data_IF_355171813892
#
_entry.id   IF_355171813892
#
_cell.length_a   1.000
_cell.length_b   1.000
_cell.length_c   1.000
_cell.angle_alpha   90.00
_cell.angle_beta   90.00
_cell.angle_gamma   90.00
#
_symmetry.space_group_name_H-M   'P 1'
#
loop_
_entity.id
_entity.type
_entity.pdbx_description
1 polymer ?
#
# COMPACT_ATOMS: atom_id res chain seq x y z
N UNK A 1 12.53 13.17 11.10
CA UNK A 1 13.77 12.13 11.53
C UNK A 1 12.48 10.72 11.68
N UNK A 2 12.03 9.94 11.18
CA UNK A 2 11.67 8.73 10.87
C UNK A 2 12.59 8.05 12.49
N UNK A 3 12.26 7.52 12.83
CA UNK A 3 12.87 6.62 14.62
C UNK A 3 13.65 5.52 13.90
N UNK A 4 14.53 4.79 14.01
CA UNK A 4 15.34 3.68 14.10
C UNK A 4 15.06 2.71 14.90
N UNK A 5 14.10 1.90 14.54
CA UNK A 5 13.82 0.59 16.11
C UNK A 5 14.53 -0.37 15.70
N UNK A 6 15.12 -0.71 16.90
CA UNK A 6 15.87 -1.96 16.61
C UNK A 6 14.30 -3.46 16.73
N UNK A 7 15.32 -4.31 16.12
CA UNK A 7 14.47 -5.98 16.22
C UNK A 7 13.83 -6.31 17.65
N UNK A 8 14.97 -6.27 18.77
CA UNK A 8 14.64 -6.56 20.06
C UNK A 8 13.69 -5.75 20.76
N UNK A 9 13.50 -4.84 19.92
CA UNK A 9 11.78 -4.11 20.83
C UNK A 9 10.64 -4.80 20.01
N UNK A 10 10.75 -5.28 19.22
CA UNK A 10 9.76 -5.87 18.75
C UNK A 10 9.57 -7.75 18.75
N UNK A 11 7.86 -8.01 19.09
CA UNK A 11 7.82 -9.45 19.23
C UNK A 11 6.81 -9.80 18.09
N UNK A 12 7.15 -10.83 17.33
CA UNK A 12 6.70 -11.06 16.11
C UNK A 12 5.05 -12.05 16.90
N UNK A 13 3.95 -11.67 16.41
CA UNK A 13 2.99 -12.37 16.85
C UNK A 13 1.94 -13.19 15.57
N UNK A 14 2.01 -12.58 14.39
CA UNK A 14 1.25 -12.85 13.42
C UNK A 14 1.91 -12.93 12.28
N UNK A 15 2.20 -14.01 11.12
CA UNK A 15 2.21 -13.48 9.75
C UNK A 15 0.90 -13.11 8.94
N UNK A 16 1.06 -12.11 7.95
CA UNK A 16 -0.20 -11.26 7.38
C UNK A 16 0.07 -12.09 6.12
N UNK A 17 1.34 -11.50 5.31
CA UNK A 17 1.43 -11.58 3.74
C UNK A 17 3.08 -12.21 3.65
N UNK A 18 3.01 -12.66 2.59
CA UNK A 18 4.59 -13.17 1.96
C UNK A 18 4.34 -13.38 0.93
N UNK A 19 5.43 -12.53 0.16
CA UNK A 19 6.13 -12.33 -1.02
C UNK A 19 7.04 -12.61 -1.47
N UNK A 20 7.74 -13.11 -2.45
CA UNK A 20 9.12 -13.42 -3.52
C UNK A 20 10.19 -12.23 -2.81
N UNK A 21 9.47 -10.80 -2.62
CA UNK A 21 10.09 -9.43 -2.58
C UNK A 21 10.45 -9.24 -0.85
N UNK A 22 9.53 -9.94 0.08
CA UNK A 22 8.87 -9.60 1.06
C UNK A 22 8.24 -10.47 2.35
N UNK A 23 8.45 -9.76 3.46
CA UNK A 23 7.35 -10.53 4.33
C UNK A 23 6.71 -9.54 5.20
N UNK A 24 5.43 -9.21 5.69
CA UNK A 24 4.75 -8.87 6.17
C UNK A 24 4.08 -9.51 7.46
N UNK A 25 4.44 -9.23 9.13
CA UNK A 25 3.73 -9.66 9.94
C UNK A 25 3.58 -8.40 11.16
N UNK A 26 2.43 -9.17 11.71
CA UNK A 26 2.05 -7.93 12.88
C UNK A 26 3.33 -8.44 14.10
N UNK A 27 3.56 -7.34 14.55
CA UNK A 27 4.38 -7.24 16.25
C UNK A 27 3.99 -6.45 17.25
N UNK A 28 4.00 -7.13 18.48
CA UNK A 28 4.17 -6.13 19.86
C UNK A 28 5.15 -5.41 19.78
N UNK A 29 5.35 -4.19 19.55
CA UNK A 29 6.24 -3.24 19.82
C UNK A 29 6.11 -2.41 21.21
N UNK A 30 7.31 -2.50 21.97
CA UNK A 30 7.32 -2.08 23.59
C UNK A 30 8.00 -0.56 23.22
N UNK A 31 7.20 0.50 23.63
CA UNK A 31 7.37 1.79 23.33
C UNK A 31 7.35 2.28 25.01
N UNK A 32 8.23 3.19 25.50
CA UNK A 32 8.25 3.97 26.89
C UNK A 32 7.45 5.11 26.67
N UNK A 33 6.20 5.12 27.36
CA UNK A 33 5.17 6.60 27.20
C UNK A 33 6.49 7.19 27.72
N UNK A 34 6.25 8.52 27.71
CA UNK A 34 6.89 9.69 28.88
C UNK A 34 6.34 9.15 29.90
N UNK A 35 7.51 9.38 31.12
CA UNK A 35 7.44 9.29 32.57
C UNK A 35 6.03 10.49 32.67
N UNK A 36 4.93 10.32 33.10
CA UNK A 36 3.75 11.54 33.85
C UNK A 36 4.78 12.01 34.46
N UNK A 37 5.66 11.49 35.62
CA UNK A 37 6.08 12.06 36.72
C UNK A 37 8.18 11.86 36.75
N UNK A 38 8.74 12.58 37.39
CA UNK A 38 9.91 12.66 37.45
C UNK A 38 10.25 11.47 38.38
N UNK A 39 10.39 10.14 38.10
CA UNK A 39 10.94 8.96 39.32
C UNK A 39 9.94 8.03 39.01
N UNK A 40 8.86 7.85 38.13
CA UNK A 40 7.78 6.49 37.70
C UNK A 40 8.91 5.93 36.68
N UNK A 41 8.87 4.47 37.00
CA UNK A 41 9.57 3.42 36.11
C UNK A 41 8.56 3.42 34.34
N UNK A 42 9.44 4.31 33.54
CA UNK A 42 8.56 3.89 32.08
C UNK A 42 7.59 3.30 31.93
N UNK A 43 6.22 3.03 32.07
CA UNK A 43 5.36 2.19 31.87
C UNK A 43 5.49 1.87 30.10
N UNK A 44 5.51 0.72 29.82
CA UNK A 44 5.99 0.02 28.40
C UNK A 44 4.53 -0.26 27.94
N UNK A 45 4.18 0.20 27.08
CA UNK A 45 2.88 0.31 26.13
C UNK A 45 3.12 -0.66 25.20
N UNK A 46 2.52 -1.91 25.12
CA UNK A 46 2.85 -2.69 23.89
C UNK A 46 1.76 -2.28 23.06
N UNK A 47 2.28 -1.87 21.70
CA UNK A 47 1.38 -1.28 20.81
C UNK A 47 1.59 -2.33 19.33
N UNK A 48 0.43 -2.74 19.27
CA UNK A 48 0.72 -3.87 17.72
C UNK A 48 0.70 -2.69 16.53
N UNK A 49 1.90 -3.32 16.38
CA UNK A 49 2.72 -2.76 14.58
C UNK A 49 2.54 -3.98 13.68
N UNK A 50 2.86 -3.32 12.51
CA UNK A 50 3.31 -4.21 11.44
C UNK A 50 4.36 -3.88 10.50
N UNK A 51 5.34 -5.27 10.52
CA UNK A 51 6.60 -4.62 9.90
C UNK A 51 6.51 -5.64 8.58
N UNK A 52 6.50 -4.81 7.73
CA UNK A 52 7.11 -5.05 6.21
C UNK A 52 8.61 -5.51 6.45
N UNK A 53 9.02 -6.51 6.38
CA UNK A 53 10.87 -6.47 5.89
C UNK A 53 10.65 -6.80 4.32
N UNK A 54 11.64 -6.44 3.87
CA UNK A 54 12.61 -6.32 2.69
C UNK A 54 13.13 -7.54 2.61
N UNK A 55 12.88 -8.29 1.14
CA UNK A 55 14.04 -9.89 1.71
C UNK A 55 14.97 -9.26 0.96
N UNK A 56 16.07 -8.96 0.90
CA UNK A 56 17.51 -8.31 0.21
C UNK A 56 18.53 -9.06 -0.34
N UNK A 57 18.55 -9.40 -1.59
CA UNK A 57 18.86 -10.39 -2.45
C UNK A 57 19.87 -9.42 -3.40
N UNK A 58 19.99 -7.94 -3.78
CA UNK A 58 20.91 -6.88 -4.27
C UNK A 58 20.69 -5.54 -3.92
N UNK A 59 21.38 -4.50 -4.94
CA UNK A 59 21.72 -3.40 -3.94
C UNK A 59 20.40 -2.69 -4.81
N UNK A 60 19.65 -3.17 -5.57
CA UNK A 60 18.21 -3.03 -6.13
C UNK A 60 16.89 -2.93 -5.39
N UNK A 61 17.07 -4.07 -4.32
CA UNK A 61 16.34 -4.17 -2.90
C UNK A 61 16.44 -3.01 -2.43
N UNK A 62 17.85 -2.94 -2.17
CA UNK A 62 17.69 -1.84 -0.76
C UNK A 62 17.17 -0.23 -1.26
N UNK A 63 18.14 -0.11 -2.99
CA UNK A 63 16.86 1.32 -3.33
C UNK A 63 15.78 1.53 -3.55
N UNK A 64 14.77 0.32 -3.17
CA UNK A 64 13.43 0.07 -3.68
C UNK A 64 12.99 0.12 -1.58
N UNK A 65 13.42 -0.18 -1.18
CA UNK A 65 13.41 -0.36 0.05
C UNK A 65 13.85 1.48 1.12
N UNK A 66 14.56 1.78 0.17
CA UNK A 66 14.73 3.10 0.30
C UNK A 66 13.94 4.21 -0.35
N UNK A 67 13.49 4.16 -1.30
CA UNK A 67 12.40 5.12 -2.20
C UNK A 67 11.25 4.35 -1.23
N UNK A 68 10.26 3.55 -0.98
CA UNK A 68 9.62 3.27 -0.22
C UNK A 68 9.39 4.13 1.09
N UNK A 69 10.48 4.28 1.84
CA UNK A 69 10.58 4.80 3.41
C UNK A 69 10.76 6.24 2.27
N UNK A 70 10.99 6.88 1.74
CA UNK A 70 11.40 8.33 1.32
C UNK A 70 9.71 8.88 1.07
N UNK A 71 9.21 8.06 0.15
CA UNK A 71 7.66 8.28 0.20
C UNK A 71 6.63 8.41 1.11
N UNK A 72 6.84 7.20 1.85
CA UNK A 72 5.96 7.30 3.26
C UNK A 72 6.54 8.62 4.17
N UNK A 73 7.64 9.47 3.86
CA UNK A 73 7.93 9.77 4.62
C UNK A 73 7.27 11.27 4.25
N UNK A 74 7.56 11.32 3.13
CA UNK A 74 6.82 12.81 2.16
C UNK A 74 5.51 12.59 2.64
N UNK A 75 4.76 11.72 2.30
CA UNK A 75 3.32 11.26 2.37
C UNK A 75 2.19 11.62 3.15
N UNK A 76 3.15 12.29 4.50
CA UNK A 76 2.52 12.29 5.71
C UNK A 76 0.90 12.59 5.61
N UNK A 77 -0.14 11.86 5.12
CA UNK A 77 -1.40 12.84 5.50
C UNK A 77 -2.08 11.43 6.47
N UNK A 78 -3.26 11.66 6.98
CA UNK A 78 -4.65 10.55 7.80
C UNK A 78 -5.15 9.57 6.96
N UNK A 79 -5.14 9.53 6.12
CA UNK A 79 -5.61 8.51 4.86
C UNK A 79 -4.24 7.85 4.24
N UNK A 80 -3.20 8.17 4.50
CA UNK A 80 -2.23 7.50 3.56
C UNK A 80 -0.88 6.36 5.01
N UNK A 81 -0.81 5.50 4.28
CA UNK A 81 -0.36 4.88 5.57
C UNK A 81 1.00 5.26 6.32
N UNK A 82 0.90 5.49 7.66
CA UNK A 82 1.96 6.51 8.11
C UNK A 82 3.14 5.18 8.39
N UNK A 83 4.52 5.62 8.34
CA UNK A 83 5.76 5.45 8.26
C UNK A 83 5.94 5.72 10.52
N UNK A 84 5.99 4.20 11.01
CA UNK A 84 6.21 4.97 12.71
C UNK A 84 7.91 4.54 12.63
N UNK A 85 8.49 3.63 12.14
CA UNK A 85 10.30 3.38 12.08
C UNK A 85 10.87 2.89 10.77
N UNK A 86 12.07 2.24 11.29
CA UNK A 86 12.68 1.87 10.20
C UNK A 86 13.08 0.44 10.96
N UNK A 87 13.69 0.11 10.10
CA UNK A 87 14.75 -1.10 10.47
C UNK A 87 16.14 -1.24 9.59
N UNK A 88 16.82 -0.57 10.01
CA UNK A 88 18.21 -0.98 8.14
C UNK A 88 18.92 -1.21 9.02
N UNK A 89 19.19 -2.22 10.23
CA UNK A 89 20.50 -3.16 10.17
C UNK A 89 20.41 -4.73 9.17
N UNK A 90 21.67 -4.40 8.61
CA UNK A 90 21.79 -5.27 8.11
C UNK A 90 21.60 -6.98 9.35
N UNK A 91 20.97 -8.07 8.49
CA UNK A 91 20.18 -8.27 7.23
C UNK A 91 19.21 -8.19 7.26
N UNK A 92 18.42 -6.86 8.04
CA UNK A 92 17.51 -7.23 8.33
C UNK A 92 16.69 -5.64 7.93
N UNK A 93 15.90 -4.95 6.89
CA UNK A 93 15.58 -3.80 6.67
C UNK A 93 13.84 -3.96 6.43
N UNK A 94 13.54 -3.24 7.32
CA UNK A 94 12.03 -3.42 7.65
C UNK A 94 11.17 -2.09 7.65
N UNK A 95 10.59 -1.69 7.34
CA UNK A 95 9.18 -0.91 7.67
C UNK A 95 8.26 -1.02 8.57
N UNK A 96 8.44 -0.12 9.43
CA UNK A 96 7.10 -0.66 11.02
C UNK A 96 6.29 0.77 10.88
N UNK A 97 4.92 0.23 10.42
CA UNK A 97 3.60 0.95 10.48
C UNK A 97 2.47 0.62 11.55
N UNK A 98 1.36 1.60 11.27
CA UNK A 98 0.15 0.82 12.35
C UNK A 98 -0.10 -0.48 11.87
N UNK A 99 -0.66 -1.27 12.91
CA UNK A 99 -1.45 -2.65 12.74
C UNK A 99 -3.02 -1.71 12.31
N UNK A 100 -3.51 -1.99 11.01
CA UNK A 100 -5.08 -1.37 10.65
C UNK A 100 -6.07 -2.98 10.72
N UNK A 101 -6.42 -2.66 12.13
CA UNK A 101 -7.29 -4.53 12.96
C UNK A 101 -8.26 -5.04 12.23
N UNK A 102 -8.81 -3.70 11.31
CA UNK A 102 -9.75 -4.79 9.97
C UNK A 102 -9.28 -5.86 8.40
N UNK A 103 -8.02 -4.77 8.52
CA UNK A 103 -6.99 -5.94 7.17
C UNK A 103 -7.19 -4.91 6.20
N UNK A 104 -7.25 -5.42 4.81
CA UNK A 104 -7.12 -4.91 3.84
C UNK A 104 -9.01 -4.86 3.59
N UNK A 105 -9.30 -4.01 2.41
CA UNK A 105 -11.10 -3.72 1.89
C UNK A 105 -10.98 -4.76 1.45
N UNK A 106 -10.13 -5.74 0.49
CA UNK A 106 -10.46 -6.96 -0.57
C UNK A 106 -11.13 -8.23 0.16
N UNK A 107 -10.35 -7.96 1.46
CA UNK A 107 -10.77 -9.37 2.73
C UNK A 107 -12.51 -8.99 3.00
N UNK A 108 -12.57 -7.51 3.50
CA UNK A 108 -13.74 -7.32 4.35
C UNK A 108 -14.65 -7.55 2.73
N UNK A 109 -14.37 -7.23 1.59
CA UNK A 109 -15.87 -7.88 1.02
C UNK A 109 -15.74 -9.23 0.19
N UNK A 110 -14.94 -9.56 0.53
CA UNK A 110 -14.70 -11.05 -0.11
C UNK A 110 -14.74 -12.15 0.51
N UNK A 111 -14.33 -12.25 1.74
CA UNK A 111 -13.92 -13.15 2.68
C UNK A 111 -14.10 -13.04 3.80
N UNK A 112 -14.33 -11.92 4.66
CA UNK A 112 -15.32 -11.68 5.91
C UNK A 112 -17.11 -12.20 6.09
N UNK A 113 -17.42 -12.52 5.06
CA UNK A 113 -18.84 -12.53 4.84
C UNK A 113 -19.79 -11.02 5.31
N UNK A 114 -19.02 -10.09 5.87
CA UNK A 114 -19.43 -8.54 6.19
C UNK A 114 -20.20 -8.34 4.87
N UNK A 115 -20.81 -7.49 5.33
CA UNK A 115 -21.88 -6.03 4.35
C UNK A 115 -21.48 -4.83 4.62
N UNK A 116 -20.69 -4.32 4.30
CA UNK A 116 -21.08 -3.03 4.30
C UNK A 116 -22.20 -2.22 4.03
N UNK A 117 -22.35 -1.15 4.91
CA UNK A 117 -23.52 -0.34 4.82
C UNK A 117 -23.18 0.66 3.38
N UNK A 118 -24.20 1.09 2.72
CA UNK A 118 -23.63 2.31 1.54
C UNK A 118 -23.27 3.54 2.45
N UNK A 119 -23.64 3.80 3.60
CA UNK A 119 -22.35 4.59 4.36
C UNK A 119 -21.47 4.28 4.42
N UNK A 120 -21.07 3.08 4.79
CA UNK A 120 -19.32 2.78 5.25
C UNK A 120 -18.73 2.54 3.77
N UNK A 121 -19.10 2.22 2.94
CA UNK A 121 -18.76 2.39 1.42
C UNK A 121 -18.07 3.21 0.96
N UNK A 122 -19.32 4.50 1.23
CA UNK A 122 -19.20 6.49 1.12
C UNK A 122 -18.16 6.32 1.78
N UNK A 123 -18.20 6.35 3.10
CA UNK A 123 -16.69 6.63 4.11
C UNK A 123 -15.46 6.44 3.37
N UNK A 124 -15.86 5.13 3.30
CA UNK A 124 -14.14 4.37 2.78
C UNK A 124 -13.34 5.10 1.38
N UNK A 125 -14.60 5.22 0.55
CA UNK A 125 -14.16 5.24 -1.05
C UNK A 125 -13.84 6.84 -0.65
N UNK A 126 -14.23 8.23 -0.08
CA UNK A 126 -13.85 9.68 0.63
C UNK A 126 -12.54 9.68 1.05
N UNK A 127 -11.85 8.17 2.02
CA UNK A 127 -11.09 8.41 2.57
C UNK A 127 -9.84 8.39 1.53
N UNK A 128 -9.89 6.88 0.25
CA UNK A 128 -9.30 7.08 -0.62
C UNK A 128 -9.11 7.53 -2.03
N UNK A 129 -10.01 8.38 -1.75
CA UNK A 129 -9.88 9.89 -2.72
C UNK A 129 -9.43 11.55 -2.32
N UNK A 130 -9.51 10.97 -0.99
CA UNK A 130 -8.62 12.62 -0.41
C UNK A 130 -7.22 11.82 0.15
N UNK A 131 -7.18 10.19 -0.11
CA UNK A 131 -5.47 9.70 0.14
C UNK A 131 -4.55 9.91 -1.17
N UNK A 132 -5.58 9.84 -2.66
CA UNK A 132 -5.36 9.95 -4.24
C UNK A 132 -4.87 11.88 -4.46
N UNK A 133 -6.35 12.45 -3.67
CA UNK A 133 -5.82 13.62 -3.88
C UNK A 133 -4.62 14.68 -3.41
N UNK A 134 -3.98 14.01 -2.22
CA UNK A 134 -3.06 13.93 -1.50
C UNK A 134 -1.69 14.01 -2.49
N UNK A 135 -1.84 12.32 -2.75
CA UNK A 135 -0.58 12.05 -3.59
C UNK A 135 -0.08 13.02 -4.50
N UNK A 136 -1.68 13.43 -5.65
CA UNK A 136 -1.35 14.11 -6.83
C UNK A 136 -0.96 15.41 -6.58
N UNK A 137 -1.68 15.96 -5.42
CA UNK A 137 -1.36 17.28 -5.59
C UNK A 137 0.50 17.78 -4.73
N UNK A 138 1.20 16.67 -5.06
CA UNK A 138 2.62 16.45 -4.40
C UNK A 138 3.44 15.76 -5.75
N UNK A 139 2.77 15.43 -6.52
CA UNK A 139 3.27 15.07 -7.69
C UNK A 139 3.68 13.75 -7.72
N UNK A 140 3.19 12.54 -6.80
CA UNK A 140 3.68 11.60 -6.40
C UNK A 140 1.94 10.75 -6.88
N UNK A 141 2.45 9.85 -7.86
CA UNK A 141 1.83 8.47 -8.91
C UNK A 141 1.79 7.32 -7.72
N UNK A 142 0.04 6.39 -7.60
CA UNK A 142 0.28 5.65 -6.54
C UNK A 142 0.76 4.76 -7.37
N UNK A 143 0.10 4.11 -8.89
CA UNK A 143 0.53 3.01 -9.63
C UNK A 143 0.00 1.37 -9.39
N UNK A 144 -0.50 1.41 -8.14
CA UNK A 144 -1.21 0.46 -7.65
C UNK A 144 -2.21 0.33 -6.70
N UNK A 145 -3.24 1.32 -6.88
CA UNK A 145 -4.71 1.13 -6.71
C UNK A 145 -5.54 0.01 -6.44
N UNK A 146 -5.95 -0.31 -5.43
CA UNK A 146 -6.34 -1.58 -5.49
C UNK A 146 -7.06 -1.96 -4.13
N UNK A 147 -7.88 -3.10 -4.23
CA UNK A 147 -8.39 -3.40 -2.70
C UNK A 147 -7.69 -4.08 -1.74
N UNK A 148 -6.87 -4.20 -1.97
CA UNK A 148 -5.93 -5.00 -1.09
C UNK A 148 -4.86 -3.93 -0.72
N UNK A 149 -4.43 -3.24 -1.00
CA UNK A 149 -3.74 -1.64 -0.55
C UNK A 149 -4.29 -0.89 -0.09
N UNK A 150 -5.29 -0.98 0.16
CA UNK A 150 -6.50 -0.34 1.17
C UNK A 150 -7.16 -1.03 2.23
N UNK A 151 -6.32 -0.36 3.72
CA UNK A 151 -6.60 -0.80 4.85
C UNK A 151 -7.86 -0.36 5.69
N UNK A 152 -8.16 -0.74 6.19
CA UNK A 152 -9.36 -0.18 7.30
C UNK A 152 -9.11 -0.12 8.71
N UNK A 153 -9.44 0.77 9.21
CA UNK A 153 -9.18 1.41 10.79
C UNK A 153 -10.20 1.01 11.75
N UNK A 154 -10.42 0.55 12.77
CA UNK A 154 -10.82 -0.34 13.65
C UNK A 154 -12.44 0.95 14.08
N UNK A 155 -12.25 2.30 13.54
CA UNK A 155 -13.33 3.15 13.54
C UNK A 155 -14.34 2.97 11.67
N UNK A 156 -13.16 2.30 11.23
CA UNK A 156 -14.29 2.47 9.65
C UNK A 156 -13.42 3.12 8.84
N UNK A 157 -12.57 4.03 9.29
CA UNK A 157 -11.85 4.85 8.23
C UNK A 157 -11.16 4.35 7.55
N UNK A 158 -10.38 4.33 6.12
CA UNK A 158 -9.59 3.57 5.51
C UNK A 158 -8.01 4.79 5.31
N UNK A 159 -7.06 3.58 5.08
CA UNK A 159 -5.62 4.33 4.40
C UNK A 159 -5.68 3.61 3.46
N UNK A 160 -4.57 4.25 2.78
CA UNK A 160 -3.84 3.95 1.16
C UNK A 160 -2.86 3.31 1.49
N UNK A 161 -2.35 2.00 1.07
CA UNK A 161 -0.96 1.63 1.22
C UNK A 161 -0.16 1.07 0.75
N UNK A 162 0.93 0.72 0.64
CA UNK A 162 1.85 -0.15 -0.70
C UNK A 162 2.47 0.79 -1.41
N UNK A 163 3.06 1.56 -1.07
CA UNK A 163 4.09 2.69 -2.39
C UNK A 163 5.21 2.05 -3.26
N UNK A 164 5.32 0.96 -2.66
CA UNK A 164 6.56 0.36 -3.92
C UNK A 164 6.60 0.12 -4.86
N UNK A 165 5.37 0.69 -5.67
CA UNK A 165 5.06 0.77 -6.92
C UNK A 165 5.13 2.28 -7.63
N UNK A 166 4.88 3.36 -6.19
CA UNK A 166 4.65 4.75 -6.09
C UNK A 166 5.81 5.48 -6.90
N UNK A 167 6.02 6.22 -8.03
CA UNK A 167 7.02 7.19 -8.51
C UNK A 167 6.62 8.55 -8.69
N UNK A 168 7.66 9.41 -8.92
CA UNK A 168 6.82 10.85 -8.95
C UNK A 168 6.79 11.05 -10.02
N UNK A 169 6.13 11.77 -10.60
CA UNK A 169 5.43 12.25 -11.71
C UNK A 169 6.54 12.75 -12.74
N UNK A 170 7.45 13.64 -12.26
CA UNK A 170 8.70 14.44 -12.89
C UNK A 170 9.54 13.10 -13.24
N UNK A 171 9.73 11.64 -13.09
CA UNK A 171 10.55 10.99 -13.13
C UNK A 171 9.55 9.63 -13.63
N UNK A 172 8.27 9.86 -14.63
CA UNK A 172 7.96 9.02 -15.56
C UNK A 172 8.11 9.59 -16.85
N UNK A 173 8.53 8.64 -17.44
CA UNK A 173 9.04 8.85 -19.10
C UNK A 173 8.10 7.43 -19.87
N UNK A 174 7.77 8.14 -20.87
CA UNK A 174 7.47 6.93 -21.81
C UNK A 174 7.97 5.83 -21.72
N UNK A 175 9.39 5.38 -21.22
CA UNK A 175 9.49 4.29 -21.52
C UNK A 175 9.76 3.36 -19.72
N UNK A 176 9.34 4.33 -19.02
CA UNK A 176 8.96 3.90 -17.57
C UNK A 176 7.72 2.78 -16.73
N UNK A 177 7.37 2.30 -17.99
CA UNK A 177 6.46 1.32 -17.89
C UNK A 177 6.63 -0.23 -17.71
N UNK A 178 8.68 -0.32 -17.61
CA UNK A 178 8.95 -1.45 -17.85
C UNK A 178 9.84 -1.76 -16.31
N UNK A 179 9.29 -1.47 -15.14
CA UNK A 179 9.52 -1.77 -14.27
C UNK A 179 8.70 -2.50 -12.97
N UNK A 180 7.97 -3.98 -13.21
CA UNK A 180 8.05 -4.93 -12.32
C UNK A 180 8.69 -6.25 -12.79
N UNK A 181 8.60 -6.77 -11.56
CA UNK A 181 9.39 -8.31 -11.40
C UNK A 181 8.85 -9.90 -12.15
N UNK A 182 9.54 -10.10 -12.64
CA UNK A 182 8.96 -11.05 -12.97
C UNK A 182 8.15 -12.41 -12.18
N UNK A 183 6.92 -13.00 -12.49
CA UNK A 183 6.63 -14.28 -12.41
C UNK A 183 5.88 -14.77 -13.38
N UNK A 184 5.87 -15.55 -14.00
CA UNK A 184 5.10 -16.41 -14.92
C UNK A 184 4.24 -15.45 -16.37
N UNK A 185 4.66 -15.86 -17.87
CA UNK A 185 3.89 -15.29 -18.78
C UNK A 185 4.58 -14.43 -19.40
N UNK A 186 4.66 -14.47 -20.79
CA UNK A 186 4.99 -13.66 -22.12
C UNK A 186 4.19 -12.19 -21.89
N UNK A 187 3.79 -12.25 -21.34
CA UNK A 187 3.09 -10.75 -21.21
C UNK A 187 2.69 -9.65 -20.16
N UNK A 188 3.92 -10.07 -18.95
CA UNK A 188 4.00 -8.80 -18.17
C UNK A 188 5.06 -8.26 -18.12
N UNK A 189 5.85 -8.32 -19.04
CA UNK A 189 7.22 -7.87 -18.95
C UNK A 189 7.42 -6.53 -19.31
N UNK A 190 6.12 -5.46 -19.34
CA UNK A 190 6.13 -3.96 -19.45
C UNK A 190 5.13 -3.15 -18.90
N UNK A 191 4.19 -3.90 -17.52
CA UNK A 191 3.31 -3.48 -17.11
C UNK A 191 3.09 -3.25 -15.34
N UNK A 192 3.21 -2.02 -14.78
CA UNK A 192 3.32 -1.71 -13.44
C UNK A 192 1.25 -1.24 -13.66
N UNK A 193 1.43 -2.21 -11.90
CA UNK A 193 0.05 -2.28 -11.24
C UNK A 193 -0.54 -3.90 -11.83
N UNK A 194 -1.95 -3.66 -10.98
CA UNK A 194 -2.67 -5.45 -10.79
C UNK A 194 -3.90 -5.26 -12.06
N UNK A 195 -3.00 -5.90 -13.41
CA UNK A 195 -4.34 -5.60 -14.52
C UNK A 195 -5.54 -5.61 -14.21
N UNK A 196 -6.22 -5.87 -13.41
CA UNK A 196 -7.79 -5.84 -13.36
C UNK A 196 -7.90 -4.41 -13.46
N UNK A 197 -7.43 -3.32 -12.54
CA UNK A 197 -7.12 -2.02 -11.81
C UNK A 197 -6.88 -1.19 -13.09
N UNK A 198 -6.00 -1.53 -13.79
CA UNK A 198 -5.01 -0.90 -14.96
C UNK A 198 -6.11 -0.20 -16.38
N UNK A 199 -5.47 1.50 -16.15
CA UNK A 199 -5.89 2.06 -17.17
C UNK A 199 -5.90 1.40 -18.64
N UNK A 200 -6.70 1.53 -19.65
CA UNK A 200 -7.01 0.74 -20.68
C UNK A 200 -5.53 1.43 -21.75
N UNK A 201 -5.07 2.85 -21.61
CA UNK A 201 -4.18 3.24 -22.22
C UNK A 201 -2.71 2.54 -22.13
N UNK A 202 -2.74 1.98 -20.41
CA UNK A 202 -1.42 1.03 -20.45
C UNK A 202 -1.88 -0.15 -20.63
N UNK A 203 -2.63 -0.75 -21.28
CA UNK A 203 -2.67 -1.97 -21.65
C UNK A 203 -2.57 -1.71 -23.10
N UNK A 204 -2.96 -1.01 -24.02
CA UNK A 204 -2.58 -0.76 -25.60
C UNK A 204 -1.44 -0.63 -25.99
N UNK A 205 -0.47 -0.99 -25.50
CA UNK A 205 0.86 -1.21 -25.78
C UNK A 205 1.26 -0.01 -26.67
N UNK A 206 0.69 1.46 -26.87
CA UNK A 206 0.53 2.21 -27.59
C UNK A 206 2.33 2.87 -27.03
N UNK A 207 3.12 3.14 -28.11
CA UNK A 207 4.68 3.72 -28.14
C UNK A 207 4.37 5.07 -27.50
N UNK A 208 4.89 5.44 -26.51
CA UNK A 208 4.53 6.66 -26.10
C UNK A 208 3.31 6.93 -24.84
N UNK A 209 2.93 6.19 -24.18
CA UNK A 209 1.68 5.64 -23.06
C UNK A 209 2.58 5.88 -21.89
N UNK A 210 2.59 7.18 -21.37
CA UNK A 210 3.39 7.22 -19.93
C UNK A 210 2.35 7.13 -18.88
N UNK A 211 2.95 6.89 -17.42
CA UNK A 211 1.79 6.44 -16.53
C UNK A 211 1.26 8.16 -16.39
N UNK A 212 -0.36 8.46 -16.17
CA UNK A 212 -0.44 9.35 -15.53
C UNK A 212 -1.30 9.29 -14.63
N UNK A 213 -1.49 10.35 -13.85
CA UNK A 213 -2.98 10.85 -12.87
C UNK A 213 -4.07 10.05 -12.84
N UNK A 214 -4.44 10.41 -14.50
CA UNK A 214 -5.72 9.62 -15.02
C UNK A 214 -5.50 7.94 -15.34
N UNK A 215 -4.79 7.43 -15.05
CA UNK A 215 -4.72 6.06 -14.34
C UNK A 215 -4.55 5.53 -13.10
N UNK A 216 -4.07 6.50 -12.15
CA UNK A 216 -4.76 6.29 -10.67
C UNK A 216 -5.97 5.70 -10.58
N UNK A 217 -6.60 7.48 -11.21
CA UNK A 217 -8.08 7.77 -11.23
C UNK A 217 -8.99 6.72 -11.54
N UNK A 218 -8.42 5.89 -12.92
CA UNK A 218 -9.21 4.89 -13.31
C UNK A 218 -8.94 3.67 -12.58
N UNK A 219 -8.48 3.09 -11.63
CA UNK A 219 -8.12 2.43 -10.82
C UNK A 219 -8.69 2.37 -9.50
N UNK A 220 -9.29 3.48 -9.53
CA UNK A 220 -9.54 4.12 -8.22
C UNK A 220 -11.43 3.85 -8.39
N UNK A 221 -11.88 4.37 -9.60
CA UNK A 221 -13.16 4.17 -10.15
C UNK A 221 -13.28 2.49 -10.13
N UNK A 222 -12.48 1.73 -10.76
CA UNK A 222 -12.51 0.71 -10.54
C UNK A 222 -12.96 -0.26 -8.90
N UNK A 223 -11.69 -0.10 -8.05
CA UNK A 223 -12.46 0.25 -6.57
C UNK A 223 -13.52 0.43 -6.22
N UNK A 224 -13.97 1.58 -6.80
CA UNK A 224 -15.79 1.68 -6.59
C UNK A 224 -16.55 1.11 -6.67
N UNK A 225 -16.10 0.40 -8.31
CA UNK A 225 -17.57 -0.59 -8.67
C UNK A 225 -17.06 -1.93 -8.08
N UNK A 226 -16.22 -2.78 -7.70
CA UNK A 226 -15.94 -3.32 -6.35
C UNK A 226 -16.05 -3.47 -5.49
N UNK A 227 -16.46 -2.42 -4.76
CA UNK A 227 -16.80 -2.27 -3.56
C UNK A 227 -18.06 -1.85 -3.27
N UNK A 228 -19.13 -1.68 -4.47
CA UNK A 228 -20.81 -1.32 -5.00
C UNK A 228 -21.30 -3.17 -5.70
N UNK A 229 -20.47 -3.43 -6.04
CA UNK A 229 -20.86 -4.76 -6.68
C UNK A 229 -20.71 -6.26 -6.24
N UNK A 230 -19.23 -5.97 -4.97
CA UNK A 230 -19.35 -7.21 -4.74
C UNK A 230 -18.90 -8.48 -5.15
N UNK A 231 -18.37 -8.04 -6.27
CA UNK A 231 -17.95 -9.13 -7.18
C UNK A 231 -16.34 -8.99 -7.38
N UNK A 232 -15.70 -9.57 -7.41
CA UNK A 232 -14.10 -9.52 -7.57
C UNK A 232 -14.01 -9.60 -9.12
N UNK A 233 -13.48 -8.29 -9.20
CA UNK A 233 -12.99 -8.30 -10.69
C UNK A 233 -12.29 -9.50 -11.61
N UNK A 234 -12.55 -10.23 -12.36
CA UNK A 234 -13.10 -11.34 -13.23
C UNK A 234 -12.01 -10.75 -14.46
N UNK A 235 -11.07 -10.56 -14.83
CA UNK A 235 -10.71 -10.45 -16.58
C UNK A 235 -11.19 -11.97 -17.30
N UNK A 236 -12.62 -11.37 -17.36
CA UNK A 236 -12.93 -12.45 -18.57
C UNK A 236 -12.69 -11.81 -19.77
N UNK A 237 -12.30 -12.46 -20.60
CA UNK A 237 -11.58 -12.31 -22.45
C UNK A 237 -12.61 -10.84 -22.66
N UNK A 238 -11.54 -9.55 -22.96
CA UNK A 238 -11.35 -8.95 -23.79
C UNK A 238 -12.91 -8.05 -23.74
N UNK A 239 -13.51 -7.53 -22.88
CA UNK A 239 -14.40 -6.81 -22.40
C UNK A 239 -13.55 -5.49 -22.00
N UNK A 240 -13.21 -4.18 -22.92
CA UNK A 240 -13.35 -3.37 -22.05
C UNK A 240 -14.52 -2.89 -21.31
N UNK A 241 -14.42 -1.97 -20.04
CA UNK A 241 -15.91 -1.59 -19.90
C UNK A 241 -16.44 -1.05 -20.37
N UNK A 242 -17.62 -1.65 -20.95
CA UNK A 242 -18.79 -0.58 -22.13
C UNK A 242 -19.62 -0.32 -20.28
N UNK A 243 -19.90 0.50 -20.32
CA UNK A 243 -20.76 1.25 -19.48
C UNK A 243 -22.15 1.33 -20.48
N UNK A 244 -23.60 0.37 -20.01
CA UNK A 244 -24.23 0.87 -20.91
C UNK A 244 -25.29 1.29 -19.42
#
# INVERSE_FOLDING_TARGET
>A
MVATITLASLTRTQSLHTSPSSEVYAAGMKSALPAETPGELNNLVDTSVVVKRTKITCSADIARFERERDLLERCAHPRIATLLGIISSAPTYALVMPHYARGALFGILHASGEVLTAQAKAIVLSDVSEAVCHLHSIGVLHRDIKTDNILVQADGRAVLTDLNASELESNITSDIVVQARPTGGFFKQFVVGTLPYMAPELLRSVRGAAYTRACDVYSFAIVMNEACAREPIRIRRACYLVVT
#
